data_IF_026783040146
#
_entry.id   IF_026783040146
#
_cell.length_a   1.000
_cell.length_b   1.000
_cell.length_c   1.000
_cell.angle_alpha   90.00
_cell.angle_beta   90.00
_cell.angle_gamma   90.00
#
_symmetry.space_group_name_H-M   'P 1'
#
loop_
_entity.id
_entity.type
_entity.pdbx_description
1 polymer ?
#
# COMPACT_ATOMS: atom_id res chain seq x y z
N UNK A 1 2.76 -1.46 -0.42
CA UNK A 1 2.76 -1.67 1.08
C UNK A 1 3.79 -2.80 1.39
N UNK A 2 5.05 -2.80 1.00
CA UNK A 2 5.76 -3.57 1.24
C UNK A 2 5.77 -3.68 2.95
N UNK A 3 5.54 -5.18 3.31
CA UNK A 3 5.18 -5.74 4.39
C UNK A 3 6.17 -6.39 5.22
N UNK A 4 6.81 -6.06 6.08
CA UNK A 4 7.64 -6.49 6.85
C UNK A 4 7.05 -7.95 8.01
N UNK A 5 7.11 -8.47 7.31
CA UNK A 5 6.64 -9.97 8.05
C UNK A 5 7.56 -10.87 9.79
N UNK A 6 8.73 -9.67 9.74
CA UNK A 6 9.42 -10.09 11.01
C UNK A 6 8.29 -9.45 11.89
N UNK A 7 8.29 -7.43 11.33
CA UNK A 7 7.61 -6.81 12.42
C UNK A 7 6.11 -7.53 12.49
N UNK A 8 4.93 -8.16 11.94
CA UNK A 8 3.97 -8.68 12.22
C UNK A 8 4.09 -9.59 13.44
N UNK A 9 5.12 -10.48 13.01
CA UNK A 9 5.39 -11.54 14.07
C UNK A 9 5.88 -11.35 15.38
N UNK A 10 6.41 -10.26 15.55
CA UNK A 10 6.50 -9.37 16.86
C UNK A 10 5.28 -8.77 17.55
N UNK A 11 5.04 -7.89 16.48
CA UNK A 11 3.17 -7.47 16.70
C UNK A 11 2.32 -8.21 17.42
N UNK A 12 2.05 -9.54 16.33
CA UNK A 12 1.66 -10.56 17.12
C UNK A 12 1.93 -11.29 18.20
N UNK A 13 3.02 -11.30 18.58
CA UNK A 13 3.86 -11.97 19.52
C UNK A 13 3.30 -11.17 20.86
N UNK A 14 3.63 -9.80 20.50
CA UNK A 14 3.06 -8.64 21.85
C UNK A 14 1.70 -8.67 22.17
N UNK A 15 0.65 -8.72 21.19
CA UNK A 15 -0.57 -8.84 20.96
C UNK A 15 -1.17 -9.96 21.96
N UNK A 16 -0.20 -11.18 21.51
CA UNK A 16 -0.75 -12.46 22.83
C UNK A 16 -0.21 -11.87 23.95
N UNK A 17 1.00 -11.53 24.04
CA UNK A 17 1.58 -11.18 25.87
C UNK A 17 0.39 -10.47 26.11
N UNK A 18 0.49 -9.04 25.70
CA UNK A 18 -1.26 -8.42 26.10
C UNK A 18 -1.91 -8.67 26.84
N UNK A 19 -2.75 -9.53 25.56
CA UNK A 19 -3.84 -10.35 26.29
C UNK A 19 -3.74 -11.39 27.34
N UNK A 20 -3.10 -11.82 27.20
CA UNK A 20 -2.81 -12.80 28.65
C UNK A 20 -2.86 -12.22 29.53
N UNK A 21 -1.77 -11.26 29.92
CA UNK A 21 -1.25 -10.43 31.15
C UNK A 21 -0.80 -11.90 31.41
N UNK A 22 -0.89 -11.31 33.07
CA UNK A 22 -0.65 -12.59 34.11
C UNK A 22 -1.33 -13.66 34.29
N UNK A 23 -2.09 -13.97 33.19
CA UNK A 23 -3.14 -15.55 33.32
C UNK A 23 -2.99 -15.89 31.96
N UNK A 24 -2.25 -17.30 32.14
CA UNK A 24 -2.47 -18.48 30.92
C UNK A 24 -3.92 -18.37 30.46
N UNK A 25 -4.20 -17.65 29.24
CA UNK A 25 -5.31 -17.65 28.97
C UNK A 25 -5.64 -18.72 27.89
N UNK A 26 -6.78 -19.58 28.06
CA UNK A 26 -7.18 -20.45 27.28
C UNK A 26 -7.78 -20.17 25.79
N UNK A 27 -8.05 -19.36 25.44
CA UNK A 27 -9.04 -18.97 24.26
C UNK A 27 -8.10 -17.66 23.95
N UNK A 28 -7.23 -17.26 23.63
CA UNK A 28 -6.30 -16.58 23.09
C UNK A 28 -6.15 -16.33 21.63
N UNK A 29 -6.17 -16.96 20.69
CA UNK A 29 -6.13 -16.52 19.01
C UNK A 29 -6.95 -15.19 18.77
N UNK A 30 -8.60 -15.32 19.32
CA UNK A 30 -9.47 -14.80 18.70
C UNK A 30 -9.37 -13.35 18.95
N UNK A 31 -9.38 -12.88 20.10
CA UNK A 31 -8.61 -11.52 20.69
C UNK A 31 -7.12 -10.62 19.84
N UNK A 32 -6.39 -11.64 19.82
CA UNK A 32 -4.74 -11.49 19.12
C UNK A 32 -5.13 -10.83 17.87
N UNK A 33 -6.20 -11.80 17.47
CA UNK A 33 -6.63 -12.00 15.50
C UNK A 33 -7.12 -10.59 15.25
N UNK A 34 -8.08 -10.43 16.41
CA UNK A 34 -9.34 -9.47 16.42
C UNK A 34 -8.07 -7.85 16.07
N UNK A 35 -7.18 -7.49 17.34
CA UNK A 35 -6.30 -6.75 17.43
C UNK A 35 -5.71 -6.04 16.50
N UNK A 36 -5.41 -7.18 15.51
CA UNK A 36 -3.82 -7.20 14.37
C UNK A 36 -4.57 -6.76 13.89
N UNK A 37 -5.98 -7.29 13.03
CA UNK A 37 -6.91 -7.26 11.52
C UNK A 37 -7.67 -5.86 12.33
N UNK A 38 -7.81 -5.34 13.02
CA UNK A 38 -8.45 -3.73 12.94
C UNK A 38 -7.01 -2.85 13.35
N UNK A 39 -6.03 -3.32 13.67
CA UNK A 39 -4.78 -2.14 13.43
C UNK A 39 -4.43 -2.39 11.56
N UNK A 40 -4.47 -3.17 10.97
CA UNK A 40 -3.91 -3.67 10.00
C UNK A 40 -5.15 -2.42 8.81
N UNK A 41 -6.54 -3.22 9.32
CA UNK A 41 -7.62 -2.26 8.89
C UNK A 41 -7.55 -0.84 8.74
N UNK A 42 -7.50 -0.33 10.07
CA UNK A 42 -7.07 1.67 10.35
C UNK A 42 -5.92 1.90 9.56
N UNK A 43 -4.77 1.44 8.70
CA UNK A 43 -3.82 1.44 8.06
C UNK A 43 -4.29 2.11 6.75
N UNK A 44 -5.44 1.40 6.25
CA UNK A 44 -5.86 1.33 5.16
C UNK A 44 -6.35 2.74 4.70
N UNK A 45 -7.11 3.39 5.76
CA UNK A 45 -8.15 4.82 5.84
C UNK A 45 -7.19 5.84 5.41
N UNK A 46 -5.33 5.85 5.47
CA UNK A 46 -4.90 7.09 4.69
C UNK A 46 -4.81 6.63 3.32
N UNK A 47 -4.28 5.50 2.86
CA UNK A 47 -4.19 5.42 1.30
C UNK A 47 -5.21 5.47 0.50
N UNK A 48 -6.76 5.34 1.01
CA UNK A 48 -7.92 5.71 0.56
C UNK A 48 -7.99 7.03 0.57
N UNK A 49 -7.87 8.06 1.52
CA UNK A 49 -8.06 9.31 1.63
C UNK A 49 -7.11 9.94 0.32
N UNK A 50 -6.10 9.31 0.02
CA UNK A 50 -4.90 9.90 -0.76
C UNK A 50 -5.29 9.77 -2.36
N UNK A 51 -6.44 8.81 -2.43
CA UNK A 51 -6.63 8.04 -3.53
C UNK A 51 -7.73 9.44 -4.24
N UNK A 52 -8.99 9.56 -2.68
CA UNK A 52 -9.57 11.12 -2.98
C UNK A 52 -8.65 12.25 -3.47
N UNK A 53 -7.49 12.43 -2.42
CA UNK A 53 -6.75 13.60 -2.99
C UNK A 53 -5.97 13.96 -4.01
N UNK A 54 -5.82 12.68 -5.14
CA UNK A 54 -4.71 12.84 -6.56
C UNK A 54 -6.18 13.03 -7.62
N UNK A 55 -7.58 11.79 -7.25
CA UNK A 55 -8.32 12.13 -8.11
C UNK A 55 -8.92 13.29 -8.40
N UNK A 56 -9.52 14.34 -7.11
CA UNK A 56 -9.59 15.52 -7.33
C UNK A 56 -8.65 16.47 -7.65
N UNK A 57 -7.55 16.49 -7.40
CA UNK A 57 -6.32 17.15 -8.45
C UNK A 57 -6.45 17.26 -9.60
N UNK A 58 -6.66 15.87 -10.30
CA UNK A 58 -6.75 15.63 -11.35
C UNK A 58 -8.12 16.21 -12.22
N UNK A 59 -9.45 15.86 -11.43
CA UNK A 59 -10.70 16.57 -11.90
C UNK A 59 -10.79 17.86 -11.97
N UNK A 60 -9.84 18.82 -11.13
CA UNK A 60 -9.25 20.18 -11.37
C UNK A 60 -8.80 20.79 -11.91
N UNK A 61 -7.40 19.97 -12.43
CA UNK A 61 -6.78 20.24 -13.83
C UNK A 61 -7.51 19.95 -15.05
N UNK A 62 -8.56 19.15 -15.22
CA UNK A 62 -9.38 19.03 -16.24
C UNK A 62 -9.85 19.88 -16.09
N UNK A 63 -10.77 20.39 -15.10
CA UNK A 63 -11.53 21.88 -15.05
C UNK A 63 -10.93 23.27 -16.00
N UNK A 64 -9.70 23.37 -15.20
CA UNK A 64 -8.89 24.53 -15.80
C UNK A 64 -8.63 24.25 -17.19
N UNK A 65 -8.32 23.32 -17.98
CA UNK A 65 -7.90 23.03 -19.32
C UNK A 65 -8.96 22.46 -20.16
N UNK A 66 -10.36 22.64 -19.59
CA UNK A 66 -11.91 22.86 -20.27
C UNK A 66 -11.95 24.44 -20.40
N UNK A 67 -12.05 25.26 -19.23
CA UNK A 67 -11.99 26.80 -18.71
C UNK A 67 -11.17 27.98 -19.49
N UNK A 68 -9.76 27.05 -19.85
CA UNK A 68 -9.05 27.78 -20.76
C UNK A 68 -9.47 28.04 -22.47
N UNK A 69 -10.56 27.49 -22.86
CA UNK A 69 -11.15 27.54 -23.83
C UNK A 69 -12.65 28.59 -24.03
N UNK A 70 -12.75 29.26 -22.44
CA UNK A 70 -13.21 30.36 -22.44
C UNK A 70 -12.98 31.78 -22.29
N UNK A 71 -11.34 31.77 -22.84
CA UNK A 71 -10.91 33.15 -22.60
C UNK A 71 -11.20 34.51 -23.23
N UNK A 72 -12.00 34.37 -24.24
CA UNK A 72 -12.98 35.60 -24.50
C UNK A 72 -13.44 36.41 -23.78
N UNK A 73 -13.85 35.62 -22.81
CA UNK A 73 -14.62 36.36 -21.52
C UNK A 73 -13.97 36.08 -20.49
N UNK A 74 -12.99 36.87 -20.53
CA UNK A 74 -11.91 36.24 -18.84
C UNK A 74 -12.92 36.21 -17.45
N UNK A 75 -13.47 37.31 -16.84
CA UNK A 75 -14.46 37.41 -16.38
C UNK A 75 -15.73 35.94 -16.07
N UNK A 76 -16.53 35.43 -17.30
CA UNK A 76 -16.89 34.26 -17.05
C UNK A 76 -15.99 33.07 -16.99
N UNK A 77 -14.77 32.80 -17.47
CA UNK A 77 -14.08 31.61 -17.18
C UNK A 77 -13.81 31.42 -15.57
N UNK A 78 -13.17 32.61 -14.86
CA UNK A 78 -13.23 32.93 -13.74
C UNK A 78 -14.30 32.25 -12.63
N UNK A 79 -15.68 32.61 -12.58
CA UNK A 79 -16.85 32.52 -11.94
C UNK A 79 -17.36 30.84 -12.48
N UNK A 80 -17.20 30.66 -13.14
CA UNK A 80 -17.53 29.24 -13.71
C UNK A 80 -16.23 27.63 -13.00
N UNK A 81 -14.83 28.77 -12.93
CA UNK A 81 -13.83 27.84 -12.34
C UNK A 81 -13.78 27.89 -11.22
N UNK A 82 -14.43 28.78 -10.72
CA UNK A 82 -14.25 28.84 -8.82
C UNK A 82 -15.67 28.20 -8.37
N UNK A 83 -17.02 28.44 -9.18
CA UNK A 83 -18.16 27.82 -8.69
C UNK A 83 -17.67 25.87 -8.92
N UNK A 84 -17.16 25.55 -10.02
CA UNK A 84 -16.75 24.36 -10.30
C UNK A 84 -16.18 23.82 -8.83
N UNK A 85 -15.12 24.16 -8.81
CA UNK A 85 -14.03 24.44 -7.46
C UNK A 85 -14.47 23.51 -6.43
N UNK A 86 -15.03 24.93 -6.08
CA UNK A 86 -15.88 25.09 -4.59
C UNK A 86 -17.08 23.72 -4.67
N UNK A 87 -17.67 22.93 -6.27
CA UNK A 87 -18.48 22.05 -5.59
C UNK A 87 -17.27 21.07 -5.81
N UNK A 88 -16.63 20.74 -6.64
CA UNK A 88 -15.69 19.66 -6.29
C UNK A 88 -14.96 19.37 -5.21
N UNK A 89 -14.80 20.60 -4.16
CA UNK A 89 -14.33 20.49 -3.28
C UNK A 89 -15.22 20.00 -1.80
N UNK A 90 -16.33 20.75 -2.41
CA UNK A 90 -17.81 20.02 -1.29
C UNK A 90 -17.72 18.46 -0.79
N UNK A 91 -17.64 17.66 -3.04
CA UNK A 91 -17.75 16.48 -3.09
C UNK A 91 -16.74 15.61 -2.72
N UNK A 92 -15.40 16.55 -2.94
CA UNK A 92 -14.38 15.85 -2.36
C UNK A 92 -14.55 15.31 -0.73
N UNK A 93 -14.76 16.53 0.53
CA UNK A 93 -15.05 15.83 1.53
C UNK A 93 -16.24 15.43 2.02
N UNK A 94 -17.07 14.99 1.30
CA UNK A 94 -18.45 14.07 1.67
C UNK A 94 -17.83 12.68 1.46
N UNK A 95 -17.09 12.62 0.16
CA UNK A 95 -16.37 11.23 -0.29
C UNK A 95 -15.24 10.95 1.06
N UNK A 96 -14.65 11.80 1.44
CA UNK A 96 -13.53 11.47 2.48
C UNK A 96 -14.50 10.94 3.68
N UNK A 97 -15.56 11.63 3.99
CA UNK A 97 -16.42 11.18 5.65
C UNK A 97 -16.95 10.05 5.01
N UNK A 98 -17.34 9.73 4.25
CA UNK A 98 -18.43 8.12 3.35
C UNK A 98 -17.35 7.50 3.49
N UNK A 99 -15.78 7.61 2.89
CA UNK A 99 -15.11 6.43 3.31
C UNK A 99 -14.35 6.30 4.86
N UNK A 100 -14.45 7.24 5.39
CA UNK A 100 -14.23 7.12 6.76
C UNK A 100 -15.30 6.10 7.41
N UNK A 101 -16.80 6.18 7.08
CA UNK A 101 -17.78 5.46 7.18
C UNK A 101 -17.47 3.88 6.61
N UNK A 102 -17.12 3.82 6.08
CA UNK A 102 -16.50 2.82 5.40
C UNK A 102 -15.98 1.61 6.19
N UNK A 103 -14.62 2.50 6.58
CA UNK A 103 -13.03 1.90 7.23
C UNK A 103 -14.23 1.53 8.40
N UNK A 104 -14.87 2.28 8.96
CA UNK A 104 -15.49 2.17 10.71
C UNK A 104 -16.16 0.84 10.29
N UNK A 105 -16.89 0.41 9.00
CA UNK A 105 -17.61 -0.83 9.07
C UNK A 105 -16.83 -1.83 8.85
N UNK A 106 -15.72 -1.90 8.21
CA UNK A 106 -14.73 -2.49 7.98
C UNK A 106 -14.41 -3.37 9.65
N UNK A 107 -14.11 -2.09 10.57
CA UNK A 107 -13.48 -1.96 12.22
C UNK A 107 -14.86 -3.07 12.91
N UNK A 108 -16.03 -2.34 12.63
CA UNK A 108 -17.05 -2.92 13.35
C UNK A 108 -17.29 -4.12 13.50
N UNK A 109 -17.44 -4.75 12.88
CA UNK A 109 -17.56 -6.45 12.81
C UNK A 109 -16.43 -7.09 11.42
N UNK A 110 -15.98 -8.31 11.91
CA UNK A 110 -15.04 -8.88 11.28
C UNK A 110 -15.92 -10.47 10.48
N UNK A 111 -16.21 -10.54 9.34
CA UNK A 111 -17.11 -12.08 9.08
C UNK A 111 -15.65 -13.16 8.89
N UNK A 112 -15.79 -13.78 10.02
CA UNK A 112 -15.18 -14.93 9.52
C UNK A 112 -16.55 -16.37 9.39
N UNK A 113 -16.77 -16.10 8.56
CA UNK A 113 -18.07 -16.66 8.03
C UNK A 113 -17.53 -16.45 6.12
N UNK A 114 -16.97 -15.78 5.50
CA UNK A 114 -16.47 -15.37 4.10
C UNK A 114 -16.03 -16.48 3.81
N UNK A 115 -16.68 -16.56 3.15
CA UNK A 115 -15.91 -18.15 1.95
C UNK A 115 -14.61 -18.16 1.73
N UNK A 116 -13.71 -16.89 1.11
CA UNK A 116 -12.67 -17.23 1.11
C UNK A 116 -11.83 -17.13 1.92
N UNK A 117 -12.36 -17.21 3.47
CA UNK A 117 -11.43 -17.29 4.85
C UNK A 117 -11.03 -18.44 5.10
N UNK A 118 -9.64 -18.72 5.26
CA UNK A 118 -9.07 -19.82 5.74
C UNK A 118 -9.75 -21.06 6.61
N UNK A 119 -10.18 -19.82 7.40
CA UNK A 119 -10.37 -20.77 9.04
C UNK A 119 -9.60 -21.29 9.72
N UNK A 120 -9.76 -21.43 11.15
CA UNK A 120 -8.84 -21.79 12.33
C UNK A 120 -8.34 -23.32 12.16
N UNK A 121 -8.74 -23.97 11.67
CA UNK A 121 -8.53 -25.52 11.24
C UNK A 121 -7.39 -25.88 10.24
N UNK A 122 -7.66 -24.90 9.16
CA UNK A 122 -6.21 -24.68 8.00
C UNK A 122 -5.05 -23.57 8.35
N UNK A 123 -5.32 -23.24 8.95
CA UNK A 123 -4.22 -21.69 9.54
C UNK A 123 -3.72 -23.00 10.28
N UNK A 124 -4.12 -23.45 11.84
CA UNK A 124 -3.31 -24.31 12.02
C UNK A 124 -2.74 -25.44 11.60
N UNK A 125 -3.18 -26.47 10.53
CA UNK A 125 -2.37 -27.13 10.02
C UNK A 125 -1.26 -26.83 9.34
N UNK A 126 -1.40 -25.45 8.77
CA UNK A 126 0.06 -25.16 8.09
C UNK A 126 0.99 -24.47 8.73
N UNK A 127 0.51 -23.82 10.59
CA UNK A 127 1.69 -23.98 11.10
C UNK A 127 2.38 -25.01 11.58
N UNK A 128 1.75 -26.19 11.61
CA UNK A 128 1.99 -27.29 11.83
C UNK A 128 3.17 -27.90 11.09
N UNK A 129 3.08 -27.66 9.77
CA UNK A 129 3.91 -27.86 8.36
C UNK A 129 5.00 -27.21 8.81
N UNK A 130 5.06 -25.75 9.29
CA UNK A 130 6.79 -24.78 9.03
C UNK A 130 7.47 -25.02 10.75
N UNK A 131 6.53 -25.45 11.81
CA UNK A 131 7.36 -25.79 12.69
C UNK A 131 7.13 -26.54 13.13
N UNK A 132 8.36 -27.86 12.92
CA UNK A 132 8.13 -29.44 13.10
C UNK A 132 8.23 -29.66 14.73
N UNK A 133 7.35 -29.45 15.45
CA UNK A 133 6.79 -30.43 17.09
C UNK A 133 8.11 -31.42 17.12
N UNK A 134 9.19 -31.57 16.93
CA UNK A 134 9.76 -32.75 17.34
C UNK A 134 9.73 -33.58 18.79
N UNK A 135 8.63 -32.53 19.69
CA UNK A 135 8.78 -32.99 21.24
C UNK A 135 7.65 -33.93 21.54
N UNK A 136 6.29 -33.99 20.30
CA UNK A 136 5.15 -34.84 21.24
C UNK A 136 5.12 -36.26 21.01
N UNK A 137 6.32 -37.29 21.15
CA UNK A 137 5.96 -38.40 20.85
C UNK A 137 7.02 -39.38 21.91
N UNK A 138 7.30 -38.94 23.17
CA UNK A 138 8.04 -39.62 24.03
C UNK A 138 7.96 -39.52 25.52
N UNK A 139 6.69 -39.31 25.73
CA UNK A 139 6.28 -39.17 27.20
C UNK A 139 7.39 -40.32 28.18
N UNK A 140 7.86 -39.47 29.35
CA UNK A 140 8.53 -40.11 30.22
C UNK A 140 9.02 -41.42 29.99
N UNK A 141 9.58 -41.73 28.94
CA UNK A 141 10.23 -43.18 28.06
C UNK A 141 11.92 -42.31 28.82
N UNK A 142 12.18 -43.54 28.82
CA UNK A 142 13.83 -44.11 29.56
C UNK A 142 14.40 -43.91 28.11
N UNK A 143 15.55 -43.15 27.72
CA UNK A 143 16.37 -43.12 26.79
C UNK A 143 17.22 -43.48 26.36
N UNK A 144 18.19 -43.65 27.72
CA UNK A 144 19.69 -44.41 27.93
C UNK A 144 19.65 -44.62 29.10
N UNK A 145 20.36 -45.68 29.88
CA UNK A 145 21.22 -45.26 30.90
C UNK A 145 22.69 -45.94 30.78
N UNK A 146 23.57 -45.51 32.05
CA UNK A 146 24.91 -45.82 31.84
C UNK A 146 25.65 -45.57 32.90
N UNK A 147 26.62 -46.02 33.62
CA UNK A 147 27.76 -44.80 33.70
C UNK A 147 28.27 -43.94 33.67
N UNK A 148 28.69 -42.96 34.22
CA UNK A 148 29.53 -41.55 33.38
C UNK A 148 30.12 -41.07 34.68
N UNK A 149 30.97 -40.40 34.77
CA UNK A 149 32.14 -39.87 35.75
C UNK A 149 32.03 -38.23 35.90
N UNK A 150 31.67 -37.63 36.90
CA UNK A 150 31.52 -36.42 36.97
C UNK A 150 32.44 -35.57 37.21
N UNK A 151 33.23 -34.49 36.21
CA UNK A 151 34.34 -33.89 36.70
C UNK A 151 34.66 -32.80 37.02
N UNK A 152 33.80 -31.65 37.02
CA UNK A 152 33.86 -30.46 37.72
C UNK A 152 33.15 -30.31 38.97
N UNK A 153 32.82 -30.98 40.12
CA UNK A 153 32.13 -30.73 41.05
C UNK A 153 33.30 -30.90 42.11
N UNK A 154 33.71 -30.04 42.97
CA UNK A 154 34.65 -30.10 43.82
C UNK A 154 34.59 -31.22 44.98
N UNK A 155 33.54 -31.65 45.60
CA UNK A 155 33.40 -32.46 46.35
C UNK A 155 32.81 -33.88 46.10
N UNK A 156 32.74 -34.18 44.47
CA UNK A 156 32.49 -35.10 43.87
C UNK A 156 33.22 -35.64 42.81
N UNK A 157 34.44 -34.70 42.83
CA UNK A 157 35.31 -34.85 41.83
C UNK A 157 35.76 -36.14 41.67
N UNK A 158 35.40 -36.83 40.01
CA UNK A 158 35.83 -38.22 39.62
C UNK A 158 35.15 -39.30 40.15
N UNK A 159 34.17 -38.72 40.77
CA UNK A 159 33.32 -40.15 41.00
C UNK A 159 32.32 -40.42 39.82
N UNK A 160 31.73 -41.58 39.40
CA UNK A 160 31.07 -42.53 38.59
C UNK A 160 29.62 -42.15 39.24
N UNK A 161 28.95 -41.93 38.59
CA UNK A 161 27.19 -42.46 39.05
C UNK A 161 26.65 -43.24 38.17
N UNK A 162 25.24 -43.73 38.58
CA UNK A 162 24.63 -44.45 37.08
C UNK A 162 23.61 -43.21 36.47
N UNK A 163 23.30 -42.84 35.46
CA UNK A 163 22.52 -41.65 35.08
C UNK A 163 21.64 -42.62 34.29
N UNK A 164 20.06 -41.90 34.52
CA UNK A 164 19.39 -42.79 33.58
C UNK A 164 18.77 -41.21 32.65
N UNK A 165 19.06 -40.92 31.53
CA UNK A 165 18.39 -40.26 30.76
C UNK A 165 16.55 -40.70 29.92
N UNK A 166 16.11 -39.93 30.53
CA UNK A 166 14.30 -39.70 29.83
C UNK A 166 14.39 -38.25 29.29
N UNK A 167 13.29 -38.47 28.10
CA UNK A 167 13.04 -37.30 27.29
C UNK A 167 12.69 -36.20 28.19
N UNK A 168 12.65 -35.55 28.99
CA UNK A 168 12.11 -34.68 29.78
C UNK A 168 13.54 -34.38 30.78
N UNK A 169 14.15 -35.28 31.14
CA UNK A 169 15.23 -35.45 32.74
C UNK A 169 16.14 -35.82 32.42
N UNK A 170 17.36 -35.85 33.19
CA UNK A 170 18.67 -36.27 33.66
C UNK A 170 19.03 -36.68 35.01
N UNK A 171 18.51 -37.86 35.04
CA UNK A 171 18.22 -38.12 36.58
C UNK A 171 19.65 -39.35 36.73
N UNK A 172 20.42 -38.62 37.93
CA UNK A 172 21.27 -39.93 38.74
C UNK A 172 21.18 -40.50 39.85
N UNK A 173 22.05 -41.61 39.92
CA UNK A 173 21.53 -42.17 41.47
C UNK A 173 23.30 -42.92 41.86
N UNK A 174 23.39 -42.86 43.21
CA UNK A 174 24.82 -43.80 43.72
C UNK A 174 24.82 -44.98 42.67
N UNK A 175 24.39 -45.74 42.46
CA UNK A 175 24.44 -47.05 41.64
C UNK A 175 23.61 -47.22 40.96
N UNK A 176 23.75 -48.51 40.07
CA UNK A 176 22.64 -49.22 39.11
C UNK A 176 21.25 -49.72 39.62
N UNK A 177 21.29 -50.20 41.29
CA UNK A 177 20.16 -49.91 41.88
C UNK A 177 19.03 -49.19 42.06
N UNK A 178 19.37 -47.97 41.46
CA UNK A 178 18.18 -46.69 41.28
C UNK A 178 17.45 -46.60 42.89
N UNK A 179 18.09 -46.70 44.01
CA UNK A 179 17.37 -46.90 44.83
C UNK A 179 17.96 -45.49 45.82
N UNK A 180 18.86 -44.57 45.39
CA UNK A 180 19.31 -43.62 46.07
C UNK A 180 19.60 -42.83 45.12
N UNK A 181 18.85 -41.78 44.57
CA UNK A 181 18.86 -40.28 43.42
C UNK A 181 19.31 -39.58 44.68
N UNK A 182 20.42 -38.93 43.19
CA UNK A 182 21.08 -37.91 44.13
C UNK A 182 20.64 -36.37 43.79
N UNK A 183 19.83 -36.70 42.10
CA UNK A 183 19.46 -35.56 41.93
C UNK A 183 18.74 -36.24 40.46
N UNK A 184 17.63 -34.75 40.40
CA UNK A 184 16.94 -34.77 38.81
C UNK A 184 17.38 -33.74 37.93
N UNK A 185 17.93 -33.45 36.68
CA UNK A 185 17.87 -31.98 36.12
C UNK A 185 17.25 -32.00 35.21
N UNK A 186 16.09 -31.00 35.10
CA UNK A 186 15.46 -31.03 33.70
C UNK A 186 16.18 -30.39 32.31
N UNK A 187 15.80 -31.07 31.42
CA UNK A 187 16.25 -31.27 29.91
C UNK A 187 15.67 -29.97 29.21
N UNK A 188 15.19 -29.35 29.96
CA UNK A 188 14.36 -28.21 29.34
C UNK A 188 15.56 -26.49 28.79
N UNK A 189 15.72 -26.54 27.21
CA UNK A 189 16.31 -25.60 27.34
C UNK A 189 18.04 -25.60 27.46
N UNK A 190 18.58 -26.91 27.77
CA UNK A 190 19.87 -27.46 28.17
C UNK A 190 20.83 -27.76 27.04
N UNK A 191 21.73 -26.86 27.05
CA UNK A 191 22.77 -27.19 25.37
C UNK A 191 23.86 -28.11 26.09
N UNK A 192 24.66 -29.22 24.99
CA UNK A 192 25.70 -29.70 25.01
C UNK A 192 26.73 -28.91 24.42
N UNK A 193 27.92 -29.15 25.10
CA UNK A 193 29.08 -28.28 24.49
C UNK A 193 30.37 -29.52 24.80
N UNK A 194 31.35 -29.29 23.53
CA UNK A 194 32.33 -30.50 23.90
C UNK A 194 33.66 -29.49 24.64
N UNK A 195 34.17 -30.42 25.65
CA UNK A 195 34.98 -29.40 26.88
C UNK A 195 36.49 -29.94 26.21
N UNK A 196 37.49 -29.63 26.24
CA UNK A 196 38.69 -29.83 25.27
C UNK A 196 39.62 -29.87 26.82
N UNK A 197 39.34 -31.44 26.60
CA UNK A 197 40.45 -32.48 27.62
C UNK A 197 42.12 -32.08 27.10
N UNK A 198 42.51 -31.12 28.36
CA UNK A 198 43.70 -30.37 28.22
C UNK A 198 44.58 -31.54 28.83
N UNK A 199 46.26 -31.41 27.96
CA UNK A 199 46.93 -32.46 28.21
C UNK A 199 47.40 -33.63 29.31
N UNK A 200 46.44 -33.44 30.54
CA UNK A 200 47.15 -34.33 31.79
C UNK A 200 45.20 -35.15 31.96
N UNK A 201 43.95 -34.36 31.33
CA UNK A 201 42.73 -35.20 31.84
C UNK A 201 42.97 -36.58 30.07
N UNK A 202 42.99 -37.77 30.37
CA UNK A 202 42.91 -38.70 29.07
C UNK A 202 40.93 -39.38 29.09
N UNK A 203 40.27 -38.84 29.68
CA UNK A 203 38.80 -39.19 29.45
C UNK A 203 38.17 -38.49 28.54
N UNK A 204 37.33 -38.69 27.68
CA UNK A 204 36.47 -37.74 26.87
C UNK A 204 35.64 -37.28 27.54
N UNK A 205 35.36 -35.78 27.08
CA UNK A 205 34.10 -35.11 28.38
C UNK A 205 33.87 -33.88 27.42
N UNK A 206 32.29 -33.99 27.66
CA UNK A 206 31.48 -32.73 27.55
C UNK A 206 30.41 -31.97 28.30
N UNK A 207 30.38 -31.19 28.05
CA UNK A 207 29.78 -30.22 29.17
C UNK A 207 27.87 -30.12 29.52
N UNK A 208 26.89 -30.31 29.72
CA UNK A 208 25.39 -29.52 29.98
C UNK A 208 25.79 -28.31 30.76
N UNK A 209 24.95 -27.35 30.16
CA UNK A 209 24.91 -25.96 30.43
C UNK A 209 23.57 -25.36 29.72
N UNK A 210 23.48 -24.29 30.70
CA UNK A 210 21.70 -23.35 29.91
C UNK A 210 22.76 -22.27 29.37
N UNK A 211 22.61 -21.79 27.95
CA UNK A 211 22.76 -20.85 27.19
C UNK A 211 22.81 -19.48 28.16
N UNK A 212 22.15 -19.36 28.86
CA UNK A 212 21.87 -17.76 29.64
C UNK A 212 22.26 -17.71 30.84
N UNK A 213 23.66 -18.74 31.11
CA UNK A 213 24.06 -18.87 32.09
C UNK A 213 23.98 -19.32 33.83
N UNK A 214 22.94 -19.59 33.77
CA UNK A 214 22.84 -20.09 34.76
C UNK A 214 22.79 -21.38 35.26
N UNK A 215 22.77 -21.80 36.81
CA UNK A 215 23.20 -22.90 37.75
C UNK A 215 22.82 -24.07 36.94
N UNK A 216 23.03 -24.98 35.91
CA UNK A 216 22.62 -26.37 36.01
C UNK A 216 22.57 -27.37 37.33
N UNK A 217 23.72 -26.86 38.50
CA UNK A 217 23.34 -27.75 39.65
C UNK A 217 23.91 -26.98 40.59
N UNK A 218 23.48 -26.76 41.76
CA UNK A 218 24.03 -25.67 42.94
C UNK A 218 24.56 -24.52 42.24
N UNK A 219 25.80 -24.53 42.47
CA UNK A 219 26.39 -23.00 42.17
C UNK A 219 27.48 -23.08 40.57
N UNK A 220 27.14 -24.07 40.11
CA UNK A 220 27.80 -24.49 38.56
C UNK A 220 27.06 -24.24 37.32
N UNK A 221 27.68 -23.29 36.89
CA UNK A 221 27.08 -23.25 35.43
C UNK A 221 26.73 -24.44 34.34
N UNK A 222 27.65 -25.45 34.36
CA UNK A 222 27.88 -26.00 33.53
C UNK A 222 28.35 -27.30 34.32
N UNK A 223 28.20 -28.87 33.46
CA UNK A 223 27.97 -30.07 34.25
C UNK A 223 28.71 -31.05 33.44
N UNK A 224 30.26 -30.91 33.95
CA UNK A 224 31.31 -31.64 33.00
C UNK A 224 30.85 -33.00 33.05
N UNK A 225 30.24 -33.83 32.29
CA UNK A 225 30.56 -35.41 32.06
C UNK A 225 31.57 -36.03 31.30
N UNK A 226 32.12 -36.94 31.90
CA UNK A 226 33.15 -37.74 31.36
C UNK A 226 32.47 -39.61 31.14
N UNK A 227 33.18 -39.77 30.14
CA UNK A 227 33.03 -41.28 29.56
C UNK A 227 33.90 -42.42 29.58
N UNK A 228 33.92 -43.69 29.25
CA UNK A 228 35.04 -44.61 28.89
C UNK A 228 35.62 -44.52 27.85
N UNK A 229 34.82 -44.38 26.70
CA UNK A 229 35.51 -43.99 25.16
C UNK A 229 35.32 -42.90 24.75
N UNK A 230 35.55 -42.97 23.65
CA UNK A 230 34.95 -41.77 22.70
C UNK A 230 33.68 -42.11 21.97
N UNK A 231 33.24 -43.46 21.56
CA UNK A 231 32.39 -44.19 21.01
C UNK A 231 31.19 -44.37 21.95
N UNK A 232 31.95 -44.16 23.45
CA UNK A 232 30.38 -44.15 24.67
C UNK A 232 30.03 -42.81 24.77
N UNK A 233 31.05 -41.54 24.92
CA UNK A 233 30.89 -40.26 24.87
C UNK A 233 29.86 -40.00 23.51
N UNK A 234 29.94 -40.64 22.17
CA UNK A 234 29.06 -39.85 21.44
C UNK A 234 27.85 -40.65 20.78
N UNK A 235 27.62 -42.03 21.72
CA UNK A 235 26.61 -42.68 21.90
C UNK A 235 25.72 -42.35 23.18
N UNK A 236 26.58 -41.65 23.86
CA UNK A 236 25.84 -40.62 24.90
C UNK A 236 25.24 -39.23 24.08
N UNK A 237 25.70 -38.31 23.42
CA UNK A 237 25.60 -37.32 22.98
C UNK A 237 24.11 -37.35 22.16
N UNK A 238 24.28 -38.53 20.73
CA UNK A 238 23.41 -39.28 20.65
C UNK A 238 21.76 -39.02 21.09
N UNK A 239 22.32 -39.78 22.42
CA UNK A 239 20.93 -40.16 23.26
C UNK A 239 20.45 -39.01 23.84
N UNK A 240 21.74 -37.97 24.37
CA UNK A 240 20.93 -36.69 24.47
C UNK A 240 20.30 -35.32 23.19
N UNK A 241 20.73 -35.89 22.22
CA UNK A 241 20.30 -35.09 20.68
C UNK A 241 18.90 -35.85 20.42
N UNK A 242 18.50 -37.14 21.17
CA UNK A 242 17.31 -37.75 20.51
C UNK A 242 16.20 -36.86 21.95
N UNK A 243 17.03 -36.44 23.15
CA UNK A 243 16.05 -35.85 24.29
C UNK A 243 15.99 -34.47 23.70
N UNK A 244 15.95 -34.12 22.73
CA UNK A 244 16.23 -33.04 22.60
C UNK A 244 17.00 -31.64 23.17
N UNK A 245 18.24 -31.99 23.80
CA UNK A 245 20.09 -31.85 24.07
C UNK A 245 20.71 -31.54 23.04
N UNK A 246 20.62 -30.59 21.86
CA UNK A 246 21.37 -30.14 20.95
C UNK A 246 23.08 -29.57 21.39
N UNK A 247 23.93 -30.15 20.69
CA UNK A 247 25.03 -29.08 20.90
C UNK A 247 24.66 -27.65 20.17
N UNK A 248 25.65 -26.92 21.01
CA UNK A 248 25.78 -25.42 20.55
C UNK A 248 26.48 -25.30 19.20
N UNK A 249 25.89 -24.56 18.77
CA UNK A 249 26.75 -24.30 17.13
C UNK A 249 27.16 -22.71 17.47
N UNK A 250 28.81 -23.23 17.01
CA UNK A 250 29.97 -22.13 17.19
C UNK A 250 29.08 -20.73 16.63
N UNK A 251 28.43 -19.85 16.80
CA UNK A 251 28.55 -18.54 15.81
C UNK A 251 29.95 -18.07 16.32
N UNK A 252 30.44 -17.75 14.74
CA UNK A 252 31.90 -16.91 14.70
C UNK A 252 31.39 -15.70 15.30
N UNK A 253 32.13 -15.11 16.56
CA UNK A 253 32.06 -14.13 17.34
C UNK A 253 33.50 -13.21 16.96
N UNK A 254 33.33 -12.97 15.08
CA UNK A 254 33.93 -11.68 14.50
C UNK A 254 32.95 -11.16 13.95
N UNK A 255 32.10 -10.81 14.38
CA UNK A 255 31.31 -8.91 13.32
C UNK A 255 30.67 -8.23 14.99
N UNK A 256 31.28 -7.72 15.48
CA UNK A 256 30.59 -6.25 16.57
C UNK A 256 29.58 -5.54 15.21
N UNK A 257 28.56 -6.08 15.10
CA UNK A 257 27.83 -5.31 14.33
C UNK A 257 26.84 -4.93 15.25
N UNK A 258 26.72 -3.70 15.37
CA UNK A 258 25.61 -2.84 16.12
C UNK A 258 24.39 -2.61 15.79
N UNK A 259 23.76 -3.57 15.65
CA UNK A 259 22.32 -3.77 15.31
C UNK A 259 21.34 -4.59 16.05
N UNK A 260 20.48 -3.61 16.81
CA UNK A 260 19.47 -3.77 17.40
C UNK A 260 18.19 -4.29 17.53
N UNK A 261 18.58 -5.85 16.70
CA UNK A 261 17.89 -6.81 16.07
C UNK A 261 17.49 -7.87 16.49
N UNK A 262 16.91 -7.48 17.59
CA UNK A 262 16.55 -7.75 19.13
C UNK A 262 16.32 -9.65 18.64
N UNK A 263 17.19 -10.82 18.70
CA UNK A 263 17.24 -11.84 18.63
C UNK A 263 15.72 -12.71 19.39
N UNK A 264 14.90 -12.23 18.83
CA UNK A 264 13.31 -13.13 19.41
C UNK A 264 14.05 -14.40 19.09
N UNK A 265 14.15 -14.71 18.03
CA UNK A 265 13.47 -15.83 17.36
C UNK A 265 14.22 -17.29 17.88
N UNK A 266 15.44 -17.25 18.93
CA UNK A 266 15.89 -18.45 19.39
C UNK A 266 14.97 -18.43 20.66
N UNK A 267 14.46 -17.44 21.57
CA UNK A 267 14.49 -17.94 22.60
C UNK A 267 12.66 -18.09 23.23
N UNK A 268 12.03 -17.55 22.18
CA UNK A 268 10.13 -17.46 21.92
C UNK A 268 9.70 -18.99 22.51
N UNK A 269 9.00 -18.90 23.67
CA UNK A 269 8.22 -20.67 23.90
C UNK A 269 7.79 -21.33 22.66
N UNK A 270 7.88 -22.34 22.13
CA UNK A 270 7.37 -23.57 21.14
C UNK A 270 6.19 -23.15 21.07
N UNK A 271 5.32 -22.78 22.09
CA UNK A 271 3.68 -23.06 21.87
C UNK A 271 3.51 -21.17 21.55
N UNK A 272 3.84 -20.85 21.19
CA UNK A 272 3.73 -19.28 21.52
C UNK A 272 4.06 -19.09 20.04
N UNK A 273 5.54 -19.40 19.44
CA UNK A 273 5.38 -19.83 18.05
C UNK A 273 4.62 -19.98 17.08
N UNK A 274 4.01 -21.08 17.86
CA UNK A 274 2.63 -21.65 16.67
C UNK A 274 1.64 -21.15 16.91
N UNK A 275 1.47 -20.31 18.36
CA UNK A 275 0.26 -19.60 18.46
C UNK A 275 -0.02 -18.21 17.16
N UNK A 276 1.61 -17.32 17.02
CA UNK A 276 1.76 -16.52 16.31
C UNK A 276 1.58 -16.97 14.89
N UNK A 277 1.87 -17.98 14.22
CA UNK A 277 1.95 -18.33 13.02
C UNK A 277 0.88 -18.67 12.72
N UNK A 278 -0.02 -18.84 13.64
CA UNK A 278 -1.75 -19.62 13.59
C UNK A 278 -2.49 -17.93 12.83
N UNK A 279 -2.28 -16.97 13.90
CA UNK A 279 -2.83 -15.60 14.03
C UNK A 279 -1.98 -14.99 12.65
N UNK A 280 -0.77 -15.21 12.19
CA UNK A 280 -0.23 -14.97 11.18
C UNK A 280 -0.87 -15.03 9.57
N UNK A 281 -1.06 -16.21 9.52
CA UNK A 281 -2.51 -16.80 8.69
C UNK A 281 -3.65 -16.72 8.35
N UNK A 282 -4.20 -16.58 9.39
CA UNK A 282 -5.70 -15.68 9.69
C UNK A 282 -5.59 -14.26 9.63
N UNK A 283 -4.96 -14.06 9.77
CA UNK A 283 -4.43 -12.08 9.28
C UNK A 283 -4.05 -11.50 7.82
N UNK A 284 -3.17 -12.26 7.45
CA UNK A 284 -3.01 -12.74 6.01
C UNK A 284 -4.42 -12.88 4.89
N UNK A 285 -5.04 -14.09 5.32
CA UNK A 285 -6.44 -14.49 4.58
C UNK A 285 -7.13 -13.68 4.80
N UNK A 286 -7.78 -13.00 6.27
CA UNK A 286 -8.42 -11.76 6.09
C UNK A 286 -8.64 -10.74 5.47
N UNK A 287 -6.92 -9.90 5.88
CA UNK A 287 -6.33 -8.95 5.16
C UNK A 287 -6.59 -8.66 3.31
N UNK A 288 -6.27 -10.24 3.16
CA UNK A 288 -6.43 -10.44 1.63
C UNK A 288 -7.84 -10.15 1.20
N UNK A 289 -9.03 -10.52 1.73
CA UNK A 289 -10.38 -10.25 1.20
C UNK A 289 -10.91 -8.61 1.35
N UNK A 290 -10.65 -8.15 2.78
CA UNK A 290 -10.89 -6.87 2.98
C UNK A 290 -9.78 -5.66 2.02
N UNK A 291 -8.63 -6.55 1.69
CA UNK A 291 -8.07 -5.70 0.84
C UNK A 291 -8.46 -5.58 -0.98
N UNK A 292 -8.77 -6.93 -1.46
CA UNK A 292 -9.80 -6.98 -2.53
C UNK A 292 -10.95 -6.30 -2.61
N UNK A 293 -11.69 -6.42 -1.08
CA UNK A 293 -13.12 -5.35 -1.35
C UNK A 293 -12.77 -3.87 -1.43
N UNK A 294 -11.92 -3.27 -0.89
CA UNK A 294 -11.02 -1.83 -0.57
C UNK A 294 -10.76 -1.90 -1.92
N UNK A 295 -10.36 -2.40 -2.31
CA UNK A 295 -9.88 -2.20 -4.26
C UNK A 295 -10.65 -2.26 -5.13
N UNK A 296 -12.31 -2.92 -4.61
CA UNK A 296 -13.04 -2.39 -5.83
C UNK A 296 -13.68 -1.36 -5.70
N UNK A 297 -14.02 -1.15 -4.09
CA UNK A 297 -15.42 -0.28 -3.33
C UNK A 297 -15.05 1.68 -3.43
N UNK A 298 -13.53 1.99 -3.38
CA UNK A 298 -12.99 2.82 -2.94
C UNK A 298 -13.07 3.59 -4.21
N UNK A 299 -12.57 3.23 -5.47
CA UNK A 299 -12.54 3.35 -6.57
C UNK A 299 -14.56 3.71 -7.47
N UNK A 300 -15.41 2.93 -6.87
CA UNK A 300 -17.04 3.54 -7.20
C UNK A 300 -17.47 4.33 -6.25
N UNK A 301 -16.97 4.50 -5.13
CA UNK A 301 -17.26 5.52 -4.24
C UNK A 301 -17.22 6.69 -4.44
N UNK A 302 -15.91 6.81 -5.35
CA UNK A 302 -14.98 8.47 -5.46
C UNK A 302 -15.60 8.26 -6.75
N UNK A 303 -15.88 7.55 -7.88
CA UNK A 303 -16.79 7.56 -9.20
C UNK A 303 -18.12 8.04 -9.00
N UNK A 304 -19.03 7.55 -7.81
CA UNK A 304 -20.44 8.13 -7.86
C UNK A 304 -19.86 9.33 -6.96
N UNK A 305 -19.40 9.50 -5.94
CA UNK A 305 -19.54 10.86 -5.07
C UNK A 305 -18.93 12.07 -5.76
N UNK A 306 -17.93 11.76 -6.52
CA UNK A 306 -17.26 13.01 -7.13
C UNK A 306 -17.48 13.10 -8.66
N UNK A 307 -16.95 12.16 -9.24
CA UNK A 307 -16.62 12.14 -10.88
C UNK A 307 -18.33 12.50 -11.27
N UNK A 308 -19.34 11.23 -10.96
CA UNK A 308 -20.77 11.56 -11.44
C UNK A 308 -21.66 12.45 -11.41
N UNK A 309 -21.52 13.05 -10.10
CA UNK A 309 -21.93 13.88 -9.04
C UNK A 309 -21.61 15.28 -9.82
N UNK A 310 -20.13 15.54 -9.82
CA UNK A 310 -19.24 16.99 -10.81
C UNK A 310 -19.96 16.71 -11.98
N UNK A 311 -19.61 15.58 -12.95
CA UNK A 311 -20.57 15.83 -14.16
C UNK A 311 -22.39 16.36 -14.09
N UNK A 312 -23.34 15.51 -13.05
CA UNK A 312 -24.19 15.99 -13.07
C UNK A 312 -24.96 17.46 -12.96
N UNK A 313 -23.70 18.00 -11.86
CA UNK A 313 -23.78 19.12 -11.25
C UNK A 313 -23.49 20.22 -12.77
N UNK A 314 -22.38 20.18 -13.17
CA UNK A 314 -21.74 20.95 -14.63
C UNK A 314 -22.82 21.08 -15.78
N UNK A 315 -23.61 20.06 -16.23
CA UNK A 315 -24.68 19.59 -17.04
C UNK A 315 -26.32 20.09 -16.65
N UNK A 316 -26.50 20.30 -15.00
CA UNK A 316 -28.15 20.16 -14.56
C UNK A 316 -28.07 21.53 -13.85
N UNK A 317 -27.04 22.11 -13.50
CA UNK A 317 -27.04 23.37 -12.28
C UNK A 317 -25.75 24.27 -12.43
N UNK A 318 -24.83 23.93 -13.13
CA UNK A 318 -23.83 24.97 -13.23
C UNK A 318 -24.50 26.53 -14.12
N UNK A 319 -25.52 26.43 -14.79
CA UNK A 319 -25.94 27.39 -15.61
C UNK A 319 -26.57 28.57 -14.63
N UNK A 320 -27.18 27.62 -13.73
CA UNK A 320 -28.49 28.31 -12.56
C UNK A 320 -27.25 29.11 -11.36
N UNK A 321 -26.09 28.15 -11.15
CA UNK A 321 -24.86 29.15 -10.16
C UNK A 321 -24.58 30.21 -10.54
N UNK A 322 -24.08 30.24 -12.24
CA UNK A 322 -23.77 30.76 -12.70
C UNK A 322 -24.69 31.94 -12.92
N UNK A 323 -25.89 32.31 -13.33
CA UNK A 323 -26.68 33.38 -13.73
C UNK A 323 -27.36 33.52 -12.42
N UNK A 324 -26.92 33.26 -10.59
CA UNK A 324 -27.39 33.93 -9.87
C UNK A 324 -25.87 35.01 -9.36
N UNK A 325 -25.43 34.78 -10.08
CA UNK A 325 -24.51 36.81 -10.02
C UNK A 325 -25.11 37.76 -9.95
N UNK A 326 -24.96 38.81 -9.43
CA UNK A 326 -25.46 40.13 -9.37
C UNK A 326 -25.29 40.89 -10.97
N UNK A 327 -24.38 40.87 -11.56
CA UNK A 327 -24.41 41.44 -12.79
C UNK A 327 -23.26 40.61 -13.71
N UNK A 328 -24.58 40.24 -14.95
CA UNK A 328 -24.66 39.22 -15.94
C UNK A 328 -23.89 39.52 -17.37
N UNK A 329 -23.69 41.47 -17.22
CA UNK A 329 -23.12 41.84 -18.22
C UNK A 329 -21.94 42.21 -17.98
N UNK A 330 -20.98 42.43 -16.57
CA UNK A 330 -19.92 42.46 -16.52
C UNK A 330 -19.27 41.13 -17.22
N UNK A 331 -20.15 40.25 -16.23
CA UNK A 331 -19.63 38.93 -16.69
C UNK A 331 -19.28 38.26 -18.13
N UNK A 332 -19.65 38.92 -19.35
CA UNK A 332 -19.96 38.64 -20.69
C UNK A 332 -18.91 39.79 -21.42
N UNK A 333 -17.90 40.46 -20.17
CA UNK A 333 -17.14 41.69 -21.07
C UNK A 333 -16.18 40.80 -21.65
N UNK A 334 -15.92 41.28 -23.24
CA UNK A 334 -14.83 40.57 -24.45
C UNK A 334 -13.34 41.05 -23.60
N UNK A 335 -12.10 40.12 -23.60
CA UNK A 335 -10.66 39.99 -23.54
C UNK A 335 -10.39 41.30 -24.34
N UNK A 336 -9.58 42.23 -23.74
CA UNK A 336 -8.92 43.32 -24.86
C UNK A 336 -8.07 43.08 -26.01
N UNK A 337 -7.71 41.69 -25.67
CA UNK A 337 -7.16 41.09 -26.85
C UNK A 337 -8.29 40.71 -28.43
N UNK A 338 -9.63 39.71 -27.94
CA UNK A 338 -10.72 39.54 -28.67
C UNK A 338 -11.01 41.07 -29.33
N UNK A 339 -11.46 41.96 -28.20
CA UNK A 339 -11.90 43.34 -28.59
C UNK A 339 -11.05 44.03 -29.89
N UNK A 340 -9.53 43.57 -29.94
CA UNK A 340 -8.43 44.18 -30.73
C UNK A 340 -8.52 43.66 -32.03
N UNK A 341 -8.51 42.45 -31.82
CA UNK A 341 -8.52 41.57 -33.32
C UNK A 341 -10.03 41.65 -33.88
N UNK A 342 -10.98 41.62 -33.36
CA UNK A 342 -12.63 41.97 -33.97
C UNK A 342 -12.44 43.57 -34.86
N UNK A 343 -11.67 44.41 -34.09
CA UNK A 343 -11.29 45.57 -34.13
C UNK A 343 -10.27 45.83 -35.94
N UNK A 344 -9.59 44.74 -35.31
CA UNK A 344 -8.76 44.83 -36.68
C UNK A 344 -9.36 44.35 -37.62
N UNK A 345 -10.17 43.10 -37.78
CA UNK A 345 -10.71 42.21 -38.70
C UNK A 345 -11.69 43.04 -39.43
N UNK A 346 -12.76 44.08 -38.55
CA UNK A 346 -13.33 44.59 -39.10
C UNK A 346 -13.01 45.93 -39.70
N UNK A 347 -12.00 46.53 -39.62
CA UNK A 347 -10.82 47.23 -40.38
C UNK A 347 -10.98 46.99 -41.59
N UNK A 348 -10.12 45.25 -41.87
CA UNK A 348 -9.39 45.36 -42.74
C UNK A 348 -10.75 44.80 -43.93
N UNK A 349 -11.79 44.39 -43.41
CA UNK A 349 -13.03 43.60 -44.30
C UNK A 349 -13.54 44.97 -44.74
N UNK A 350 -13.81 46.08 -43.85
CA UNK A 350 -14.22 47.45 -44.44
C UNK A 350 -13.35 47.89 -45.36
N UNK A 351 -11.93 48.25 -45.60
CA UNK A 351 -11.00 48.46 -47.08
C UNK A 351 -10.77 46.98 -47.82
N UNK A 352 -11.31 46.01 -47.62
CA UNK A 352 -11.07 45.05 -48.93
C UNK A 352 -12.30 45.65 -49.38
N UNK A 353 -13.81 45.76 -48.70
CA UNK A 353 -15.04 46.35 -49.48
C UNK A 353 -15.03 47.51 -49.97
N UNK A 354 -14.15 49.01 -49.62
CA UNK A 354 -14.03 49.64 -50.37
C UNK A 354 -13.34 49.10 -51.60
N UNK A 355 -12.09 48.48 -51.26
CA UNK A 355 -11.47 48.26 -52.51
C UNK A 355 -12.12 47.13 -53.98
N UNK A 356 -12.94 46.36 -53.85
CA UNK A 356 -13.87 46.24 -54.41
C UNK A 356 -14.84 46.81 -54.67
N UNK A 357 -15.54 47.71 -54.15
CA UNK A 357 -16.35 49.41 -54.72
C UNK A 357 -15.81 50.25 -55.51
N UNK A 358 -14.49 50.27 -55.30
CA UNK A 358 -13.29 51.00 -56.39
C UNK A 358 -12.99 50.22 -57.84
N UNK A 359 -12.95 49.21 -57.88
CA UNK A 359 -12.69 48.53 -58.76
C UNK A 359 -13.92 48.42 -59.58
N UNK A 360 -14.72 48.34 -58.88
CA UNK A 360 -16.18 48.78 -59.95
C UNK A 360 -16.59 49.47 -60.48
N UNK A 361 -16.36 50.79 -60.15
CA UNK A 361 -16.18 51.72 -60.36
C UNK A 361 -15.65 51.92 -61.59
N UNK A 362 -14.42 51.50 -61.22
CA UNK A 362 -12.99 51.53 -62.05
C UNK A 362 -13.79 50.77 -63.62
N UNK A 363 -14.24 49.65 -63.45
CA UNK A 363 -14.67 48.72 -64.53
C UNK A 363 -15.69 49.14 -65.53
N UNK A 364 -16.97 50.37 -64.59
CA UNK A 364 -18.04 51.09 -65.36
C UNK A 364 -17.45 51.70 -65.77
N UNK A 365 -16.56 52.51 -65.80
CA UNK A 365 -16.34 53.93 -66.19
C UNK A 365 -15.11 53.48 -67.46
N UNK A 366 -14.27 52.25 -67.75
CA UNK A 366 -13.67 52.09 -69.07
C UNK A 366 -14.79 51.28 -69.95
N UNK A 367 -15.43 50.68 -69.23
CA UNK A 367 -16.86 50.38 -70.29
C UNK A 367 -17.51 51.41 -71.31
N UNK A 368 -17.34 52.48 -70.64
CA UNK A 368 -18.04 53.81 -70.97
C UNK A 368 -16.94 54.62 -71.93
N UNK A 369 -15.61 54.34 -72.36
CA UNK A 369 -15.10 55.52 -73.08
C UNK A 369 -13.83 54.30 -73.93
N UNK A 370 -14.71 53.54 -75.19
CA UNK A 370 -14.14 52.98 -76.28
C UNK A 370 -14.01 53.68 -77.71
N UNK A 371 -13.75 54.52 -77.53
CA UNK A 371 -13.07 55.24 -78.93
C UNK A 371 -11.47 54.79 -79.21
N UNK A 372 -11.50 54.23 -80.22
CA UNK A 372 -10.37 53.96 -81.00
C UNK A 372 -9.07 55.35 -80.97
N UNK A 373 -7.97 55.23 -80.49
CA UNK A 373 -6.69 54.90 -80.97
C UNK A 373 -5.41 54.36 -80.79
N UNK A 374 -5.18 53.54 -81.73
CA UNK A 374 -4.09 52.80 -81.35
C UNK A 374 -2.31 53.48 -81.04
N UNK A 375 -1.68 53.34 -79.89
CA UNK A 375 -0.13 54.17 -79.79
C UNK A 375 0.53 53.14 -79.24
N UNK A 376 2.09 53.55 -79.45
CA UNK A 376 2.74 52.08 -78.87
C UNK A 376 3.06 51.96 -77.28
N UNK A 377 3.42 50.73 -77.28
CA UNK A 377 3.94 50.19 -76.19
C UNK A 377 5.11 50.27 -75.87
N UNK A 378 5.73 51.42 -75.03
CA UNK A 378 7.05 51.35 -74.56
C UNK A 378 7.45 50.16 -73.25
N UNK A 379 7.90 49.48 -73.86
CA UNK A 379 8.98 48.42 -72.78
C UNK A 379 9.45 48.71 -71.39
N UNK A 380 9.58 49.40 -70.41
CA UNK A 380 9.91 49.51 -69.40
C UNK A 380 10.28 48.26 -68.69
N UNK A 381 11.58 48.05 -68.80
CA UNK A 381 12.48 46.98 -68.11
C UNK A 381 13.15 47.01 -66.86
N UNK A 382 12.56 46.51 -66.14
CA UNK A 382 13.18 46.52 -64.55
C UNK A 382 14.32 44.62 -64.35
N UNK A 383 15.36 45.40 -63.76
CA UNK A 383 16.05 43.88 -63.98
C UNK A 383 16.05 42.75 -62.98
N UNK A 384 16.01 41.66 -63.03
CA UNK A 384 16.37 40.66 -62.14
C UNK A 384 17.62 40.05 -61.67
N UNK A 385 17.34 39.49 -60.70
CA UNK A 385 18.66 38.81 -59.68
C UNK A 385 17.89 37.54 -59.32
N UNK A 386 17.70 36.09 -60.40
CA UNK A 386 17.84 35.02 -60.21
C UNK A 386 17.52 34.19 -58.97
N UNK A 387 16.54 33.39 -58.98
CA UNK A 387 15.53 32.27 -58.01
C UNK A 387 16.35 31.19 -58.47
N UNK A 388 16.35 29.75 -57.79
CA UNK A 388 17.01 29.19 -57.44
C UNK A 388 15.27 28.03 -57.31
N UNK A 389 14.70 27.45 -58.77
CA UNK A 389 13.61 26.21 -59.01
C UNK A 389 13.37 25.47 -57.35
N UNK A 390 12.08 25.21 -56.91
CA UNK A 390 11.26 24.78 -57.74
C UNK A 390 9.55 25.29 -56.78
N UNK A 391 8.67 24.73 -57.42
CA UNK A 391 8.15 23.38 -57.77
C UNK A 391 6.82 23.23 -58.45
N UNK A 392 6.11 22.26 -58.99
CA UNK A 392 4.95 22.35 -59.42
C UNK A 392 3.43 22.52 -58.62
N UNK A 393 2.72 23.34 -59.03
CA UNK A 393 1.53 23.00 -59.42
C UNK A 393 0.41 21.82 -59.01
N UNK A 394 -0.95 22.68 -57.97
CA UNK A 394 -2.59 22.14 -58.83
C UNK A 394 -3.31 23.37 -58.79
N UNK A 395 -4.26 23.47 -59.41
CA UNK A 395 -5.24 24.07 -59.57
C UNK A 395 -6.64 23.37 -58.27
N UNK A 396 -7.20 24.90 -57.96
CA UNK A 396 -8.55 24.43 -57.01
C UNK A 396 -9.59 25.64 -57.56
N UNK A 397 -10.42 25.25 -58.47
CA UNK A 397 -11.27 26.57 -58.75
C UNK A 397 -12.48 26.57 -57.71
N UNK A 398 -12.36 28.18 -57.26
CA UNK A 398 -12.91 28.90 -56.43
C UNK A 398 -14.86 28.43 -57.20
N UNK A 399 -15.05 28.23 -55.86
CA UNK A 399 -16.72 27.77 -56.05
C UNK A 399 -17.39 28.60 -54.97
N UNK A 400 -18.15 29.51 -55.87
CA UNK A 400 -19.04 30.89 -53.99
C UNK A 400 -19.50 29.52 -53.76
N UNK A 401 -20.13 30.63 -51.91
CA UNK A 401 -20.31 30.10 -51.08
C UNK A 401 -21.60 30.70 -51.03
N UNK A 402 -23.21 30.30 -50.70
CA UNK A 402 -24.28 30.70 -50.88
C UNK A 402 -24.52 32.33 -50.04
N UNK A 403 -25.51 32.87 -50.03
CA UNK A 403 -25.62 34.49 -48.90
C UNK A 403 -26.26 33.34 -48.03
N UNK A 404 -25.95 33.96 -46.61
CA UNK A 404 -26.87 33.79 -45.04
C UNK A 404 -27.80 34.75 -45.36
N UNK A 405 -29.37 33.66 -45.21
CA UNK A 405 -30.09 34.46 -44.88
C UNK A 405 -29.87 34.99 -43.58
N UNK A 406 -30.05 36.10 -42.90
CA UNK A 406 -30.83 36.63 -41.65
C UNK A 406 -32.25 36.06 -41.01
N UNK A 407 -32.20 35.02 -40.31
CA UNK A 407 -33.14 34.59 -39.47
C UNK A 407 -33.42 35.19 -38.51
N UNK A 408 -34.37 36.25 -38.41
CA UNK A 408 -34.61 36.48 -36.61
C UNK A 408 -34.96 35.03 -36.08
N UNK A 409 -34.78 35.35 -34.10
CA UNK A 409 -34.81 34.09 -33.32
C UNK A 409 -36.35 33.41 -33.69
N UNK A 410 -36.30 32.24 -32.90
CA UNK A 410 -37.66 31.54 -32.66
C UNK A 410 -37.97 32.34 -31.54
N UNK A 411 -39.61 32.28 -31.47
CA UNK A 411 -40.14 32.28 -30.26
C UNK A 411 -40.56 31.32 -28.98
N UNK A 412 -40.91 31.76 -27.79
CA UNK A 412 -40.99 30.77 -26.69
C UNK A 412 -42.03 29.97 -26.84
N UNK A 413 -41.96 28.44 -26.69
CA UNK A 413 -43.02 27.13 -26.75
C UNK A 413 -44.53 27.67 -26.10
N UNK A 414 -45.11 27.64 -27.00
CA UNK A 414 -46.47 27.64 -26.23
C UNK A 414 -46.41 26.70 -25.02
N UNK A 415 -46.95 27.39 -24.08
CA UNK A 415 -47.90 26.27 -22.69
C UNK A 415 -47.45 26.36 -21.05
N UNK A 416 -46.90 27.27 -20.77
CA UNK A 416 -46.81 27.46 -19.11
C UNK A 416 -47.86 28.05 -18.69
N UNK A 417 -48.85 27.80 -17.75
CA UNK A 417 -49.57 29.17 -17.09
C UNK A 417 -49.19 30.15 -16.42
N UNK A 418 -49.46 31.05 -16.05
CA UNK A 418 -48.90 32.53 -15.43
C UNK A 418 -49.30 32.03 -14.13
N UNK A 419 -47.87 32.18 -12.95
CA UNK A 419 -47.95 32.09 -12.14
C UNK A 419 -48.34 33.14 -11.28
N UNK A 420 -49.17 32.97 -10.46
CA UNK A 420 -50.32 34.19 -9.50
C UNK A 420 -49.23 34.93 -8.68
N UNK A 421 -48.91 35.80 -7.98
CA UNK A 421 -47.91 36.23 -7.28
C UNK A 421 -48.35 36.44 -5.66
N UNK A 422 -47.01 36.26 -5.00
CA UNK A 422 -47.51 35.89 -3.29
C UNK A 422 -48.36 36.22 -2.26
N UNK A 423 -48.92 35.09 -1.61
CA UNK A 423 -49.40 35.82 -0.37
C UNK A 423 -48.78 35.37 0.82
N UNK A 424 -47.98 36.48 1.30
CA UNK A 424 -47.52 36.08 2.66
C UNK A 424 -48.25 35.56 3.36
N UNK A 425 -48.03 34.65 4.21
CA UNK A 425 -48.28 34.25 5.97
C UNK A 425 -47.03 33.75 6.14
#
# INVERSE_FOLDING_TARGET
MEFDESELRKEIAIAIANIHGIRIGLFTPDLAFDAIVKKQISRLKDPCLKCVDLVSTELLNVVHNCSAQMSRFPRLREIVERVITNHVRKREQECRDQLAVYINCQLSYMNTNHEDFIGFANAESQARKTIPTHNNHLGNQVIRKGYMTLHNLSIIKGRSFWYVLSSDSLAWYRDETEKEIQYILPLNKLKLRDVETGFINRKPTFALFYPHGSNVYKDYKQLELSCNSVDDMDSWKASFLRAGVYPQKLLNNNEESDDDSIVIEEDVDPQLKRQVEVIRNLVESYMSIVTKATKDLVPKIITHMIIKNTKKYVFEELLVSVYAQDDQVELLEESPDEVRKREEKMAMFQACKMALDIIGDCSMKFSGSATSTEEEAVLYKPTVPTRPTAATKKSYRLSTPPPVFSRPAPPPPPGMPPSLPDRFY
#
